data_IF_576795386326
#
_entry.id   IF_576795386326
#
_cell.length_a   1.000
_cell.length_b   1.000
_cell.length_c   1.000
_cell.angle_alpha   90.00
_cell.angle_beta   90.00
_cell.angle_gamma   90.00
#
_symmetry.space_group_name_H-M   'P 1'
#
loop_
_entity.id
_entity.type
_entity.pdbx_description
1 polymer ?
#
# COMPACT_ATOMS: atom_id res chain seq x y z
N UNK A 1 16.94 11.92 -28.15
CA UNK A 1 15.46 11.57 -28.74
C UNK A 1 14.73 10.76 -27.92
N UNK A 2 13.36 10.85 -27.87
CA UNK A 2 12.29 10.27 -27.24
C UNK A 2 11.55 10.21 -25.79
N UNK A 3 11.15 10.98 -25.96
CA UNK A 3 9.98 11.01 -25.09
C UNK A 3 9.12 9.44 -24.88
N UNK A 4 8.50 9.60 -23.59
CA UNK A 4 7.41 8.96 -23.39
C UNK A 4 7.11 7.80 -22.29
N UNK A 5 6.69 8.34 -20.92
CA UNK A 5 5.16 8.12 -20.58
C UNK A 5 4.64 6.82 -20.13
N UNK A 6 4.12 6.42 -19.00
CA UNK A 6 3.20 5.44 -18.55
C UNK A 6 2.17 5.79 -18.72
N UNK A 7 1.43 4.78 -18.89
CA UNK A 7 -0.31 4.74 -18.59
C UNK A 7 -0.70 3.07 -18.42
N UNK A 8 -1.63 3.27 -17.97
CA UNK A 8 -2.50 2.20 -17.54
C UNK A 8 -2.04 0.31 -18.14
N UNK A 9 -2.06 -0.33 -16.75
CA UNK A 9 -2.77 -1.69 -16.41
C UNK A 9 -4.33 -1.41 -16.17
N UNK A 10 -5.10 -1.75 -17.29
CA UNK A 10 -6.33 -2.35 -17.20
C UNK A 10 -6.22 -3.76 -17.70
N UNK A 11 -7.07 -4.73 -16.54
CA UNK A 11 -7.02 -6.34 -16.83
C UNK A 11 -7.94 -6.36 -17.86
N UNK A 12 -8.16 -5.97 -18.77
CA UNK A 12 -8.53 -7.01 -19.89
C UNK A 12 -9.57 -8.65 -19.67
N UNK A 13 -10.23 -9.12 -19.51
CA UNK A 13 -11.25 -10.07 -19.68
C UNK A 13 -11.14 -10.95 -21.12
N UNK A 14 -10.67 -12.25 -21.40
CA UNK A 14 -10.42 -12.90 -22.91
C UNK A 14 -12.29 -13.29 -23.23
N UNK A 15 -12.52 -12.64 -24.19
CA UNK A 15 -13.58 -12.94 -24.89
C UNK A 15 -13.50 -14.29 -26.12
N UNK A 16 -14.45 -15.13 -25.30
CA UNK A 16 -14.17 -16.33 -26.19
C UNK A 16 -14.86 -16.38 -28.08
N UNK A 17 -14.45 -16.67 -28.77
CA UNK A 17 -14.71 -16.62 -30.39
C UNK A 17 -15.42 -17.65 -30.63
N UNK A 18 -16.43 -17.40 -31.19
CA UNK A 18 -17.20 -18.52 -32.01
C UNK A 18 -16.93 -18.98 -33.19
N UNK A 19 -17.11 -20.38 -33.59
CA UNK A 19 -17.21 -20.75 -35.09
C UNK A 19 -18.29 -21.80 -35.07
N UNK A 20 -18.78 -21.74 -36.64
CA UNK A 20 -20.17 -22.55 -36.05
C UNK A 20 -19.87 -24.42 -36.57
N UNK A 21 -20.88 -24.78 -36.57
CA UNK A 21 -21.61 -26.33 -37.56
C UNK A 21 -22.72 -26.14 -37.76
N UNK A 22 -23.21 -26.42 -38.60
CA UNK A 22 -24.20 -26.98 -39.27
C UNK A 22 -25.40 -27.86 -39.03
N UNK A 23 -26.87 -27.61 -39.09
CA UNK A 23 -28.05 -28.03 -39.38
C UNK A 23 -28.06 -29.07 -39.50
N UNK A 24 -28.59 -30.20 -39.01
CA UNK A 24 -29.21 -31.44 -39.96
C UNK A 24 -30.91 -31.57 -39.79
N UNK A 25 -31.16 -31.44 -40.88
CA UNK A 25 -32.45 -31.56 -40.58
C UNK A 25 -33.12 -33.39 -40.88
N UNK A 26 -33.54 -33.67 -39.50
CA UNK A 26 -34.25 -34.87 -39.93
C UNK A 26 -35.94 -34.50 -40.23
N UNK A 27 -36.61 -35.13 -40.80
CA UNK A 27 -38.01 -35.22 -40.87
C UNK A 27 -38.52 -36.35 -40.41
N UNK A 28 -39.63 -36.27 -39.16
CA UNK A 28 -40.74 -37.05 -38.94
C UNK A 28 -40.84 -38.20 -38.72
N UNK A 29 -40.89 -38.87 -37.75
CA UNK A 29 -41.65 -39.72 -37.03
C UNK A 29 -42.56 -39.51 -35.65
N UNK A 30 -43.68 -39.34 -36.23
CA UNK A 30 -44.88 -39.51 -35.05
C UNK A 30 -45.37 -40.33 -33.72
N UNK A 31 -44.90 -40.28 -32.29
CA UNK A 31 -44.47 -40.63 -31.30
C UNK A 31 -45.87 -40.43 -30.16
N UNK A 32 -46.98 -40.17 -30.21
CA UNK A 32 -48.09 -40.01 -28.66
C UNK A 32 -47.02 -40.03 -27.82
N UNK A 33 -46.68 -38.88 -27.06
CA UNK A 33 -46.61 -38.93 -25.94
C UNK A 33 -47.24 -38.31 -24.91
N UNK A 34 -48.24 -39.04 -24.21
CA UNK A 34 -49.08 -38.41 -23.04
C UNK A 34 -48.55 -37.11 -22.78
N UNK A 35 -49.12 -36.49 -22.48
CA UNK A 35 -49.23 -35.19 -21.37
C UNK A 35 -48.75 -35.02 -20.60
N UNK A 36 -47.85 -35.47 -20.27
CA UNK A 36 -47.12 -35.20 -18.51
C UNK A 36 -47.46 -33.63 -18.47
N UNK A 37 -48.17 -33.54 -17.75
CA UNK A 37 -48.65 -32.42 -16.93
C UNK A 37 -47.04 -32.02 -16.04
N UNK A 38 -46.47 -30.77 -16.25
CA UNK A 38 -45.28 -30.78 -15.39
C UNK A 38 -45.71 -31.04 -13.76
N UNK A 39 -44.86 -31.51 -13.56
CA UNK A 39 -45.30 -32.09 -12.25
C UNK A 39 -44.36 -30.81 -11.42
N UNK A 40 -45.05 -29.88 -11.08
CA UNK A 40 -44.91 -28.57 -10.06
C UNK A 40 -44.14 -29.46 -8.99
N UNK A 41 -43.15 -29.98 -8.74
CA UNK A 41 -42.83 -29.91 -7.66
C UNK A 41 -43.01 -28.85 -7.22
N UNK A 42 -43.97 -29.11 -5.71
CA UNK A 42 -44.27 -27.96 -4.83
C UNK A 42 -42.57 -27.72 -4.31
N UNK A 43 -42.14 -26.64 -4.84
CA UNK A 43 -40.79 -26.73 -4.00
C UNK A 43 -40.83 -26.48 -2.70
N UNK A 44 -40.47 -27.62 -1.92
CA UNK A 44 -40.38 -27.32 -0.21
C UNK A 44 -40.19 -25.71 -0.05
N UNK A 45 -41.49 -25.37 0.81
CA UNK A 45 -41.39 -23.87 1.16
C UNK A 45 -40.26 -23.10 2.00
N UNK A 46 -39.56 -24.62 2.59
CA UNK A 46 -38.80 -25.08 3.33
C UNK A 46 -37.22 -24.31 2.53
N UNK A 47 -37.34 -25.21 1.89
CA UNK A 47 -35.62 -25.27 0.68
C UNK A 47 -35.69 -23.92 -0.01
N UNK A 48 -37.17 -22.78 -0.08
CA UNK A 48 -37.09 -21.51 -1.02
C UNK A 48 -36.93 -20.69 0.57
N UNK A 49 -37.03 -20.96 1.61
CA UNK A 49 -36.45 -19.62 2.63
C UNK A 49 -35.75 -19.91 3.08
N UNK A 50 -34.99 -21.32 3.10
CA UNK A 50 -33.48 -21.32 3.56
C UNK A 50 -32.43 -20.57 2.30
N UNK A 51 -32.84 -21.10 1.21
CA UNK A 51 -32.27 -19.99 0.18
C UNK A 51 -32.30 -18.69 0.01
N UNK A 52 -33.61 -18.22 0.53
CA UNK A 52 -33.89 -16.50 1.27
C UNK A 52 -32.87 -16.28 2.02
N UNK A 53 -32.93 -16.99 3.36
CA UNK A 53 -32.11 -16.20 4.34
C UNK A 53 -30.35 -16.05 3.93
N UNK A 54 -30.64 -17.44 3.26
CA UNK A 54 -28.60 -17.22 2.49
C UNK A 54 -28.57 -16.06 1.81
N UNK A 55 -29.17 -15.52 0.59
CA UNK A 55 -29.35 -14.82 -0.35
C UNK A 55 -29.52 -13.56 0.79
N UNK A 56 -30.43 -12.96 1.57
CA UNK A 56 -30.04 -12.01 2.86
C UNK A 56 -28.79 -11.63 3.26
N UNK A 57 -28.30 -12.62 3.87
CA UNK A 57 -26.96 -12.55 4.25
C UNK A 57 -25.52 -12.22 3.43
N UNK A 58 -25.91 -13.11 2.09
CA UNK A 58 -24.86 -13.05 1.23
C UNK A 58 -25.41 -11.18 0.76
N UNK A 59 -26.11 -10.61 0.63
CA UNK A 59 -26.57 -9.38 0.20
C UNK A 59 -25.92 -8.76 1.47
N UNK A 60 -26.45 -8.68 3.18
CA UNK A 60 -26.13 -7.59 3.70
C UNK A 60 -23.76 -8.10 3.79
N UNK A 61 -23.78 -8.69 3.46
CA UNK A 61 -22.09 -9.13 3.66
C UNK A 61 -21.80 -8.48 2.38
N UNK A 62 -22.20 -8.62 1.67
CA UNK A 62 -21.65 -7.97 -0.19
C UNK A 62 -22.09 -6.14 0.42
N UNK A 63 -23.18 -5.87 0.62
CA UNK A 63 -23.06 -4.28 1.35
C UNK A 63 -22.03 -3.72 1.83
N UNK A 64 -22.26 -4.53 3.14
CA UNK A 64 -20.63 -4.14 4.03
C UNK A 64 -19.27 -3.76 3.69
N UNK A 65 -19.46 -5.19 2.82
CA UNK A 65 -18.14 -5.10 1.82
C UNK A 65 -18.20 -3.73 1.02
N UNK A 66 -18.69 -3.31 -0.03
CA UNK A 66 -18.81 -2.19 -0.25
C UNK A 66 -18.48 -0.52 0.00
N UNK A 67 -19.40 -0.86 1.65
CA UNK A 67 -18.68 0.46 2.72
C UNK A 67 -17.19 0.09 2.54
N UNK A 68 -16.75 -1.08 3.23
CA UNK A 68 -15.47 -0.95 3.55
C UNK A 68 -14.58 -0.82 2.36
N UNK A 69 -14.81 -1.03 1.21
CA UNK A 69 -14.27 -0.46 0.57
C UNK A 69 -14.20 1.23 0.01
N UNK A 70 -15.04 1.67 -0.08
CA UNK A 70 -15.33 3.21 0.25
C UNK A 70 -14.07 4.00 0.99
N UNK A 71 -14.92 3.24 2.60
CA UNK A 71 -13.73 3.70 3.81
C UNK A 71 -12.29 3.66 3.27
N UNK A 72 -12.13 2.80 2.78
CA UNK A 72 -10.75 2.10 2.51
C UNK A 72 -9.48 2.93 1.49
N UNK A 73 -10.82 3.19 0.88
CA UNK A 73 -9.90 4.23 -0.61
C UNK A 73 -9.17 5.73 -0.07
N UNK A 74 -10.88 5.92 0.99
CA UNK A 74 -10.34 7.39 1.72
C UNK A 74 -9.26 7.17 2.81
N UNK A 75 -8.95 6.35 3.05
CA UNK A 75 -7.63 6.08 3.93
C UNK A 75 -6.05 5.76 3.27
N UNK A 76 -6.71 5.52 2.05
CA UNK A 76 -5.18 5.32 0.90
C UNK A 76 -4.51 6.65 0.16
N UNK A 77 -6.21 7.08 0.09
CA UNK A 77 -6.00 8.80 -0.68
C UNK A 77 -5.48 9.97 0.13
N UNK A 78 -6.33 9.53 1.87
CA UNK A 78 -5.11 10.71 2.73
C UNK A 78 -3.88 10.24 3.36
N UNK A 79 -3.89 8.86 3.63
CA UNK A 79 -2.11 8.67 3.37
C UNK A 79 -1.49 8.92 2.89
N UNK A 80 -1.24 9.07 1.20
CA UNK A 80 -0.70 9.07 -0.24
C UNK A 80 -0.15 10.93 0.55
N UNK A 81 -1.76 11.44 1.10
CA UNK A 81 -1.36 13.27 1.13
C UNK A 81 -0.42 13.25 1.78
N UNK A 82 -0.48 12.44 3.21
CA UNK A 82 0.57 12.71 4.73
C UNK A 82 1.93 12.29 3.59
N UNK A 83 1.65 11.37 3.04
CA UNK A 83 3.29 10.98 2.30
C UNK A 83 3.66 12.35 1.36
N UNK A 84 2.56 12.37 0.71
CA UNK A 84 3.21 13.87 -0.19
C UNK A 84 4.01 15.40 0.55
N UNK A 85 3.11 15.00 2.00
CA UNK A 85 3.53 16.45 2.58
C UNK A 85 4.60 16.26 3.50
N UNK A 86 5.75 14.98 3.45
CA UNK A 86 6.48 14.35 4.58
C UNK A 86 7.43 14.82 3.19
N UNK A 87 7.53 14.33 1.67
CA UNK A 87 8.29 14.56 0.94
C UNK A 87 8.97 15.72 0.63
N UNK A 88 7.84 17.06 1.36
CA UNK A 88 8.12 18.93 0.59
C UNK A 88 9.15 19.15 2.05
N UNK A 89 9.84 18.38 2.64
CA UNK A 89 11.10 18.82 4.04
C UNK A 89 12.04 18.97 2.91
N UNK A 90 12.60 20.47 3.31
CA UNK A 90 14.06 20.57 3.32
C UNK A 90 14.27 21.31 4.19
N UNK A 91 15.72 21.83 4.28
CA UNK A 91 16.57 22.56 5.34
C UNK A 91 16.07 23.51 6.74
N UNK A 92 14.98 24.08 5.37
CA UNK A 92 14.46 25.43 6.43
C UNK A 92 13.33 25.23 6.34
N UNK A 93 12.29 24.40 6.44
CA UNK A 93 11.15 24.40 6.26
C UNK A 93 10.55 22.89 7.10
N UNK A 94 11.32 22.43 7.69
CA UNK A 94 11.24 20.45 8.61
C UNK A 94 10.43 20.54 9.55
N UNK A 95 10.62 21.47 10.11
CA UNK A 95 9.49 21.36 11.56
C UNK A 95 8.23 21.65 10.94
N UNK A 96 7.71 22.86 9.95
CA UNK A 96 6.26 23.37 9.42
C UNK A 96 6.01 21.99 9.10
N UNK A 97 6.72 21.37 8.11
CA UNK A 97 6.00 20.25 7.11
C UNK A 97 5.70 19.19 8.18
N UNK A 98 6.61 19.01 9.19
CA UNK A 98 6.23 17.52 9.78
C UNK A 98 5.36 18.07 11.05
N UNK A 99 4.95 19.32 11.41
CA UNK A 99 3.53 19.73 12.04
C UNK A 99 2.73 19.23 11.01
N UNK A 100 2.43 19.61 10.29
CA UNK A 100 1.76 19.91 9.42
C UNK A 100 1.04 18.00 8.78
N UNK A 101 1.92 17.36 8.65
CA UNK A 101 1.63 15.89 8.41
C UNK A 101 1.62 15.12 9.49
N UNK A 102 1.66 15.55 10.63
CA UNK A 102 1.20 14.86 11.55
C UNK A 102 -0.17 15.52 11.78
N UNK A 103 -0.45 16.45 11.90
CA UNK A 103 -1.72 17.17 11.99
C UNK A 103 -2.50 16.25 10.75
N UNK A 104 -2.31 16.16 9.71
CA UNK A 104 -2.64 15.52 8.54
C UNK A 104 -3.03 13.96 8.93
N UNK A 105 -1.89 13.61 9.57
CA UNK A 105 -2.56 12.38 9.81
C UNK A 105 -3.03 11.92 10.97
N UNK A 106 -2.97 13.05 12.37
CA UNK A 106 -4.01 12.37 13.32
C UNK A 106 -5.37 12.49 12.48
N UNK A 107 -6.28 13.67 11.31
CA UNK A 107 -6.99 13.73 10.89
C UNK A 107 -7.44 12.28 10.09
N UNK A 108 -6.42 11.63 9.58
CA UNK A 108 -6.73 10.50 8.54
C UNK A 108 -7.00 9.33 9.39
N UNK A 109 -6.60 9.30 10.97
CA UNK A 109 -6.57 8.57 12.72
C UNK A 109 -8.26 8.49 12.21
N UNK A 110 -8.38 9.86 13.18
CA UNK A 110 -9.72 10.56 13.47
C UNK A 110 -10.52 10.39 12.43
N UNK A 111 -11.04 10.25 11.80
CA UNK A 111 -11.98 10.04 10.52
C UNK A 111 -12.03 9.35 9.75
N UNK A 112 -10.87 9.06 9.24
CA UNK A 112 -11.02 7.90 8.30
C UNK A 112 -10.77 6.12 8.54
N UNK A 113 -10.17 6.21 9.31
CA UNK A 113 -9.59 5.07 10.08
C UNK A 113 -11.01 4.63 11.16
N UNK A 114 -11.01 5.41 12.03
CA UNK A 114 -12.33 5.28 12.77
C UNK A 114 -13.81 5.26 11.92
N UNK A 115 -14.01 5.23 10.70
CA UNK A 115 -15.08 4.97 9.77
C UNK A 115 -14.34 3.60 9.23
N UNK A 116 -13.17 3.44 9.00
CA UNK A 116 -13.17 2.19 8.86
C UNK A 116 -13.36 0.95 9.58
N UNK A 117 -12.69 1.58 11.12
CA UNK A 117 -13.15 0.86 12.09
C UNK A 117 -14.57 0.36 12.10
N UNK A 118 -15.65 1.15 12.39
CA UNK A 118 -16.92 1.54 12.49
C UNK A 118 -17.70 0.25 11.49
N UNK A 119 -17.15 0.52 10.40
CA UNK A 119 -17.29 -0.07 9.10
C UNK A 119 -17.35 -1.93 9.62
N UNK A 120 -16.18 -2.32 9.90
CA UNK A 120 -15.73 -3.85 10.29
C UNK A 120 -16.16 -3.92 11.78
N UNK A 121 -17.15 -3.28 12.27
CA UNK A 121 -17.47 -3.64 13.91
C UNK A 121 -18.67 -4.65 14.06
N UNK A 122 -18.71 -5.83 14.55
CA UNK A 122 -19.41 -7.12 14.44
C UNK A 122 -19.15 -7.77 13.06
N UNK A 123 -18.17 -7.87 12.52
CA UNK A 123 -17.79 -8.90 11.41
C UNK A 123 -16.41 -9.57 12.09
N UNK A 124 -15.88 -11.02 11.40
CA UNK A 124 -14.60 -11.46 11.17
C UNK A 124 -13.98 -10.03 10.35
N UNK A 125 -12.62 -9.08 11.17
CA UNK A 125 -11.93 -9.06 10.64
C UNK A 125 -11.06 -9.60 9.08
N UNK A 126 -10.97 -11.14 9.42
CA UNK A 126 -10.28 -12.15 8.36
C UNK A 126 -11.68 -11.81 7.09
N UNK A 127 -12.92 -12.13 7.17
CA UNK A 127 -13.54 -11.94 5.90
C UNK A 127 -13.40 -10.96 5.21
N UNK A 128 -13.49 -9.71 5.13
CA UNK A 128 -13.18 -8.60 4.92
C UNK A 128 -12.05 -7.98 4.35
N UNK A 129 -10.85 -8.66 4.96
CA UNK A 129 -9.59 -7.90 4.68
C UNK A 129 -8.99 -8.15 3.22
N UNK A 130 -9.29 -8.32 2.55
CA UNK A 130 -8.99 -8.25 0.80
C UNK A 130 -9.48 -6.56 0.51
N UNK A 131 -10.68 -6.33 0.98
CA UNK A 131 -11.10 -4.84 1.04
C UNK A 131 -10.45 -3.60 1.49
N UNK A 132 -9.72 -3.94 2.88
CA UNK A 132 -9.08 -2.95 3.19
C UNK A 132 -7.57 -3.11 3.88
N UNK A 133 -6.82 -4.29 3.81
CA UNK A 133 -5.55 -4.53 3.83
C UNK A 133 -4.60 -3.64 3.25
N UNK A 134 -4.83 -3.23 1.92
CA UNK A 134 -4.23 -2.00 1.05
C UNK A 134 -4.42 -0.75 1.67
N UNK A 135 -5.49 -0.40 2.59
CA UNK A 135 -5.32 0.72 2.87
C UNK A 135 -4.39 1.03 4.07
N UNK A 136 -4.74 -0.21 4.80
CA UNK A 136 -3.67 -0.32 6.72
C UNK A 136 -2.25 -0.37 6.12
N UNK A 137 -2.19 -0.82 5.14
CA UNK A 137 -0.78 -0.65 5.03
C UNK A 137 -0.10 0.65 4.12
N UNK A 138 -0.81 1.43 3.38
CA UNK A 138 -0.84 2.82 3.11
C UNK A 138 -0.61 4.10 4.68
N UNK A 139 -1.41 2.92 5.12
CA UNK A 139 -2.08 4.03 6.36
C UNK A 139 -0.28 3.72 7.57
N UNK A 140 0.02 2.56 7.50
CA UNK A 140 1.72 2.25 8.24
C UNK A 140 2.44 3.25 7.40
N UNK A 141 2.62 2.77 6.23
CA UNK A 141 3.52 3.75 5.41
C UNK A 141 3.71 5.23 5.81
N UNK A 142 2.23 6.11 5.93
CA UNK A 142 2.66 7.17 6.21
C UNK A 142 2.68 7.15 7.46
N UNK A 143 2.47 6.54 8.96
CA UNK A 143 2.63 6.66 10.09
C UNK A 143 4.12 6.96 10.51
N UNK A 144 4.76 5.66 9.43
CA UNK A 144 6.33 5.09 10.47
C UNK A 144 6.84 6.56 9.30
N UNK A 145 6.58 7.04 8.39
CA UNK A 145 7.25 7.98 7.84
C UNK A 145 7.82 9.00 8.62
N UNK A 146 6.93 9.28 9.47
CA UNK A 146 6.06 10.24 9.67
C UNK A 146 7.03 10.10 11.20
N UNK A 147 6.97 9.04 11.66
CA UNK A 147 8.01 8.92 12.64
C UNK A 147 9.18 9.44 12.70
N UNK A 148 9.68 8.46 11.30
CA UNK A 148 11.22 8.12 11.24
C UNK A 148 11.92 9.34 11.22
N UNK A 149 10.79 10.83 10.13
CA UNK A 149 10.91 11.89 9.88
C UNK A 149 11.31 12.76 11.09
N UNK A 150 10.62 12.71 12.01
CA UNK A 150 10.38 13.36 13.24
C UNK A 150 11.61 12.80 14.63
N UNK A 151 11.66 11.82 14.47
CA UNK A 151 12.50 10.84 15.77
C UNK A 151 13.62 10.07 15.39
N UNK A 152 13.37 9.77 14.37
CA UNK A 152 14.86 8.63 13.71
C UNK A 152 14.32 7.50 13.96
N UNK A 153 13.41 7.25 14.68
CA UNK A 153 12.75 5.51 15.19
C UNK A 153 11.85 5.01 14.48
N UNK A 154 12.01 4.10 14.52
CA UNK A 154 10.85 3.22 14.09
C UNK A 154 9.24 2.97 15.16
N UNK A 155 8.02 3.65 14.40
CA UNK A 155 6.97 3.49 15.07
C UNK A 155 6.42 1.58 14.63
N UNK A 156 6.60 0.98 16.14
CA UNK A 156 6.52 -0.27 15.86
C UNK A 156 5.00 -1.13 16.00
N UNK A 157 4.76 -2.12 15.82
CA UNK A 157 3.08 -2.43 15.52
C UNK A 157 2.50 -2.08 16.91
N UNK A 158 3.15 -2.96 17.83
CA UNK A 158 2.34 -2.44 19.26
C UNK A 158 2.14 -0.95 19.70
N UNK A 159 2.88 0.01 19.33
CA UNK A 159 2.68 1.50 19.09
C UNK A 159 1.66 1.81 18.42
N UNK A 160 1.32 1.36 17.04
CA UNK A 160 0.83 1.77 16.00
C UNK A 160 -0.80 1.34 16.69
N UNK A 161 -1.22 0.01 17.12
CA UNK A 161 -2.16 -0.65 17.74
C UNK A 161 -2.83 -0.01 19.10
N UNK A 162 -2.01 0.24 19.84
CA UNK A 162 -2.75 1.46 20.67
C UNK A 162 -2.93 2.90 20.73
N UNK A 163 -2.38 3.07 19.58
CA UNK A 163 -3.19 4.72 18.67
C UNK A 163 -4.18 4.29 18.27
N UNK A 164 -5.14 2.91 17.63
CA UNK A 164 -6.06 2.41 17.42
C UNK A 164 -7.10 2.24 18.36
N UNK A 165 -6.74 1.88 19.93
CA UNK A 165 -7.62 1.23 20.70
C UNK A 165 -9.01 2.05 20.89
N UNK A 166 -8.29 3.52 21.00
CA UNK A 166 -9.34 4.53 21.39
C UNK A 166 -10.97 4.67 20.21
N UNK A 167 -10.26 4.19 19.11
CA UNK A 167 -11.52 4.50 18.33
C UNK A 167 -12.41 3.39 17.90
N UNK A 168 -11.84 2.27 18.90
CA UNK A 168 -13.25 0.92 18.87
C UNK A 168 -13.77 0.95 20.07
N UNK A 169 -15.32 0.93 20.18
CA UNK A 169 -16.27 1.01 20.77
C UNK A 169 -15.57 -0.26 22.12
N UNK A 170 -16.12 0.29 23.33
CA UNK A 170 -15.13 -0.70 24.73
C UNK A 170 -16.09 -2.52 24.06
N UNK A 171 -17.40 -2.48 24.02
CA UNK A 171 -18.06 -3.80 23.36
C UNK A 171 -17.58 -4.38 22.55
N UNK A 172 -16.66 -4.15 21.75
CA UNK A 172 -16.43 -4.80 20.19
C UNK A 172 -14.54 -4.99 20.07
N UNK A 173 -14.70 -5.83 19.64
CA UNK A 173 -12.38 -6.22 19.33
C UNK A 173 -12.31 -4.98 19.13
N UNK A 174 -10.95 -4.53 19.19
CA UNK A 174 -10.86 -3.42 18.39
C UNK A 174 -9.87 -4.37 17.39
N UNK A 175 -9.92 -2.86 15.69
CA UNK A 175 -9.23 -3.50 14.72
C UNK A 175 -7.55 -3.72 15.53
N UNK A 176 -6.76 -4.87 14.84
CA UNK A 176 -5.43 -4.51 15.07
C UNK A 176 -4.98 -4.42 13.98
N UNK A 177 -3.89 -4.30 14.11
CA UNK A 177 -3.23 -4.26 12.27
C UNK A 177 -2.46 -5.75 12.55
N UNK A 178 -2.40 -6.52 11.78
CA UNK A 178 -1.83 -7.75 11.98
C UNK A 178 -0.70 -7.58 11.15
N UNK A 179 0.47 -8.25 11.71
CA UNK A 179 2.11 -8.60 11.48
C UNK A 179 1.84 -8.54 10.09
N UNK A 180 1.17 -9.12 8.65
CA UNK A 180 1.47 -9.15 7.46
C UNK A 180 1.29 -7.46 6.93
N UNK A 181 0.04 -6.95 7.08
CA UNK A 181 -0.51 -5.65 6.68
C UNK A 181 0.86 -4.86 7.26
N UNK A 182 1.48 -4.97 8.40
CA UNK A 182 2.60 -3.75 9.11
C UNK A 182 3.72 -4.22 8.18
N UNK A 183 4.17 -5.16 8.28
CA UNK A 183 5.50 -5.66 7.71
C UNK A 183 5.32 -5.43 6.01
N UNK A 184 3.87 -5.69 5.30
CA UNK A 184 3.51 -5.03 3.76
C UNK A 184 3.96 -3.32 3.76
N UNK A 185 3.55 -2.55 4.74
CA UNK A 185 3.80 -1.09 4.63
C UNK A 185 4.92 -0.68 4.71
N UNK A 186 5.79 -1.55 6.13
CA UNK A 186 6.67 -0.82 6.39
C UNK A 186 7.91 -1.69 5.00
N UNK A 187 7.81 -2.39 4.55
CA UNK A 187 8.79 -2.45 2.58
C UNK A 187 8.39 -1.68 2.02
N UNK A 188 7.41 -1.23 2.23
CA UNK A 188 6.84 0.34 1.40
C UNK A 188 7.60 1.49 1.72
N UNK A 189 7.36 2.20 2.91
CA UNK A 189 8.37 2.76 3.66
C UNK A 189 9.48 2.72 2.97
N UNK A 190 10.31 1.50 3.11
CA UNK A 190 11.67 1.82 2.26
C UNK A 190 11.84 2.53 1.09
N UNK A 191 10.77 2.14 0.34
CA UNK A 191 10.95 3.17 -1.15
C UNK A 191 10.69 4.53 -0.99
N UNK A 192 9.59 5.43 -0.06
CA UNK A 192 9.51 6.18 0.59
C UNK A 192 11.04 7.10 1.40
N UNK A 193 11.78 6.08 2.01
CA UNK A 193 12.92 6.47 2.44
C UNK A 193 13.88 6.57 1.64
N UNK A 194 13.75 5.92 0.44
CA UNK A 194 15.15 5.72 -0.39
C UNK A 194 14.41 7.51 -1.39
N UNK A 195 13.37 7.65 -1.74
CA UNK A 195 13.11 9.00 -2.52
C UNK A 195 13.25 10.04 -1.73
N UNK A 196 13.22 10.30 -0.26
CA UNK A 196 13.93 11.34 1.02
C UNK A 196 15.05 11.45 0.49
N UNK A 197 15.77 9.95 0.66
CA UNK A 197 17.46 10.28 0.57
C UNK A 197 17.72 10.99 -0.49
N UNK A 198 17.11 10.13 -1.77
CA UNK A 198 17.96 10.84 -3.21
C UNK A 198 17.51 12.88 -2.82
N UNK A 199 16.09 12.77 -2.56
CA UNK A 199 16.22 14.59 -2.06
C UNK A 199 16.85 15.48 -1.04
N UNK A 200 17.45 14.44 -0.21
CA UNK A 200 18.07 15.01 0.94
C UNK A 200 19.62 15.26 0.49
N UNK A 201 19.93 14.20 -0.45
CA UNK A 201 21.45 14.47 -0.74
C UNK A 201 21.66 15.43 -1.82
N UNK A 202 20.50 15.74 -2.72
CA UNK A 202 20.15 16.70 -3.63
C UNK A 202 20.57 17.97 -3.22
N UNK A 203 19.66 18.24 -1.86
CA UNK A 203 20.31 19.58 -1.10
C UNK A 203 21.29 20.05 -0.40
N UNK A 204 22.18 18.76 -0.27
CA UNK A 204 23.52 18.47 -0.17
C UNK A 204 23.49 18.26 1.88
N UNK A 205 22.10 17.61 2.19
CA UNK A 205 22.29 17.09 3.45
C UNK A 205 22.73 14.99 3.14
N UNK A 206 23.99 14.95 2.94
CA UNK A 206 24.30 13.59 2.77
C UNK A 206 24.54 12.83 4.11
N UNK A 207 24.60 13.78 5.51
CA UNK A 207 24.95 12.77 6.60
C UNK A 207 23.37 12.51 6.77
N UNK A 208 22.55 12.71 6.69
CA UNK A 208 20.86 12.91 6.37
C UNK A 208 20.38 11.66 5.95
N UNK A 209 20.88 11.49 4.46
CA UNK A 209 20.85 10.79 3.76
C UNK A 209 21.50 9.03 4.10
N UNK A 210 22.48 9.45 4.79
CA UNK A 210 23.51 8.02 5.91
C UNK A 210 22.62 7.85 6.49
N UNK A 211 22.05 8.73 7.52
CA UNK A 211 21.12 8.04 8.60
C UNK A 211 19.93 7.07 8.09
N UNK A 212 19.42 7.64 7.15
CA UNK A 212 17.88 7.05 6.38
C UNK A 212 18.87 5.47 5.60
N UNK A 213 20.14 5.36 5.15
CA UNK A 213 20.62 4.28 4.27
C UNK A 213 20.76 3.02 5.39
N UNK A 214 21.12 3.49 6.92
CA UNK A 214 21.44 2.60 8.07
C UNK A 214 20.16 2.56 8.31
N UNK A 215 18.86 3.40 8.25
CA UNK A 215 17.61 2.31 9.24
C UNK A 215 17.16 1.84 8.01
N UNK A 216 17.11 2.16 6.34
CA UNK A 216 16.80 1.02 5.63
C UNK A 216 17.03 -0.38 5.66
N UNK A 217 18.68 -0.01 5.60
CA UNK A 217 19.34 -1.76 5.90
C UNK A 217 18.95 -2.13 7.06
N UNK A 218 19.00 -1.65 8.08
CA UNK A 218 18.26 -1.90 9.57
C UNK A 218 16.71 -3.32 9.30
N UNK A 219 16.01 -2.33 9.01
CA UNK A 219 15.14 -2.88 8.53
C UNK A 219 15.24 -3.97 7.73
N UNK A 220 15.92 -4.05 6.37
CA UNK A 220 16.51 -5.45 5.15
C UNK A 220 16.96 -6.32 5.91
N UNK A 221 17.59 -6.14 6.71
CA UNK A 221 18.12 -7.43 7.06
C UNK A 221 17.33 -7.97 8.28
N UNK A 222 16.44 -7.55 9.23
CA UNK A 222 15.47 -8.18 10.27
C UNK A 222 14.87 -8.60 9.60
N UNK A 223 13.88 -8.09 7.97
CA UNK A 223 13.17 -9.18 7.12
C UNK A 223 14.05 -10.28 6.51
N UNK A 224 14.91 -9.99 6.54
CA UNK A 224 15.82 -10.82 5.47
C UNK A 224 15.82 -12.70 6.73
N UNK A 225 15.54 -12.21 8.19
CA UNK A 225 15.60 -13.21 9.02
C UNK A 225 14.46 -13.69 9.28
N UNK A 226 12.98 -12.72 9.07
CA UNK A 226 11.88 -13.48 8.80
C UNK A 226 11.21 -13.61 7.82
N UNK A 227 11.04 -12.97 6.67
CA UNK A 227 10.65 -13.35 5.51
C UNK A 227 10.24 -15.01 5.12
N UNK A 228 11.50 -15.46 5.14
CA UNK A 228 11.74 -17.06 4.42
C UNK A 228 10.58 -17.86 6.18
N UNK A 229 10.67 -17.27 7.05
CA UNK A 229 9.90 -18.32 7.96
C UNK A 229 8.00 -17.73 7.76
N UNK A 230 7.53 -16.85 6.94
CA UNK A 230 6.28 -16.23 7.01
C UNK A 230 5.86 -17.57 6.09
N UNK A 231 4.43 -18.01 6.04
CA UNK A 231 3.14 -18.43 5.10
C UNK A 231 2.98 -17.56 3.86
N UNK A 232 2.63 -18.39 3.13
CA UNK A 232 2.45 -17.40 1.79
C UNK A 232 3.55 -15.83 1.75
N UNK A 233 4.73 -16.05 1.68
CA UNK A 233 5.45 -14.95 1.40
C UNK A 233 6.16 -14.63 0.29
N UNK A 234 4.83 -14.67 -0.89
CA UNK A 234 5.15 -14.53 -2.34
C UNK A 234 5.04 -13.13 -2.24
N UNK A 235 4.43 -12.08 -1.75
CA UNK A 235 4.16 -10.82 -1.80
C UNK A 235 5.61 -10.23 -1.51
N UNK A 236 5.41 -10.46 0.03
CA UNK A 236 7.27 -10.25 0.89
C UNK A 236 8.11 -10.28 0.05
N UNK A 237 8.39 -11.49 -1.13
CA UNK A 237 9.34 -11.65 -1.34
C UNK A 237 9.63 -10.56 -2.90
N UNK A 238 8.86 -10.25 -3.58
CA UNK A 238 9.23 -8.82 -4.24
C UNK A 238 9.33 -7.60 -3.41
N UNK A 239 8.39 -7.29 -2.25
CA UNK A 239 8.90 -6.11 -1.69
C UNK A 239 10.25 -6.24 -1.22
N UNK A 240 11.02 -7.51 -0.95
CA UNK A 240 12.38 -7.69 -0.48
C UNK A 240 13.13 -7.25 -1.49
N UNK A 241 12.80 -7.94 -2.82
CA UNK A 241 13.38 -7.18 -4.08
C UNK A 241 13.71 -6.07 -4.33
N UNK A 242 12.59 -5.07 -3.67
CA UNK A 242 12.36 -3.64 -4.23
C UNK A 242 13.32 -3.02 -3.07
N UNK A 243 12.90 -3.31 -1.70
CA UNK A 243 13.52 -3.01 -0.88
C UNK A 243 15.31 -3.31 -1.18
N UNK A 244 15.92 -4.00 -1.88
CA UNK A 244 17.53 -4.37 -1.74
C UNK A 244 17.68 -3.09 -2.80
N UNK A 245 16.68 -3.15 -3.66
CA UNK A 245 16.83 -1.94 -4.93
C UNK A 245 17.20 -0.33 -4.09
N UNK A 246 15.80 -0.01 -3.18
CA UNK A 246 16.17 0.74 -2.24
C UNK A 246 17.51 1.33 -1.76
N UNK A 247 18.24 0.53 -1.22
CA UNK A 247 18.89 0.20 -0.08
C UNK A 247 20.32 0.43 -1.09
N UNK A 248 20.62 -0.33 -2.55
CA UNK A 248 21.46 -0.09 -3.51
C UNK A 248 21.68 1.07 -4.09
N UNK A 249 20.22 1.79 -4.52
CA UNK A 249 20.23 3.08 -4.64
C UNK A 249 20.28 4.39 -4.01
N UNK A 250 20.81 4.11 -2.15
CA UNK A 250 20.59 5.35 -1.46
C UNK A 250 22.39 5.09 -0.96
N UNK A 251 22.93 4.11 -1.35
CA UNK A 251 24.43 3.41 -1.02
C UNK A 251 24.92 4.23 -2.48
N UNK A 252 24.78 3.75 -3.75
CA UNK A 252 25.37 4.38 -4.37
C UNK A 252 25.14 5.96 -4.97
N UNK A 253 24.56 6.69 -4.46
CA UNK A 253 23.89 8.10 -4.20
C UNK A 253 24.75 8.47 -3.23
N UNK A 254 24.99 8.03 -2.30
CA UNK A 254 26.16 8.50 -1.25
C UNK A 254 27.35 8.13 -1.08
N UNK A 255 27.62 7.41 -1.74
CA UNK A 255 29.35 7.04 -2.75
C UNK A 255 29.46 7.99 -3.63
N UNK A 256 28.92 8.28 -4.76
CA UNK A 256 28.71 9.04 -5.93
C UNK A 256 29.58 10.65 -5.49
N UNK A 257 28.42 10.71 -3.92
CA UNK A 257 28.71 12.43 -3.42
C UNK A 257 30.21 12.26 -2.67
N UNK A 258 30.27 11.28 -2.35
CA UNK A 258 31.69 11.02 -1.08
C UNK A 258 32.90 10.96 -1.69
N UNK A 259 32.93 10.33 -3.28
CA UNK A 259 34.17 10.31 -4.32
C UNK A 259 34.35 11.70 -5.11
N UNK A 260 33.21 12.36 -5.55
CA UNK A 260 33.51 13.62 -6.09
C UNK A 260 33.89 14.73 -5.06
N UNK A 261 33.23 15.10 -3.87
CA UNK A 261 33.72 15.55 -2.39
C UNK A 261 35.13 15.47 -2.29
N UNK A 262 35.74 14.21 -2.29
CA UNK A 262 36.95 13.63 -2.14
C UNK A 262 38.14 14.05 -3.66
N UNK A 263 37.51 13.77 -4.57
CA UNK A 263 38.33 14.78 -5.99
C UNK A 263 38.31 16.03 -5.59
N UNK A 264 37.75 16.92 -5.06
CA UNK A 264 38.09 18.16 -4.77
C UNK A 264 38.50 18.86 -3.76
N UNK A 265 39.73 18.53 -3.39
CA UNK A 265 40.40 18.90 -2.38
C UNK A 265 41.30 20.47 -2.74
N UNK A 266 40.41 21.38 -2.77
CA UNK A 266 41.23 22.99 -3.23
C UNK A 266 42.95 23.35 -2.60
N UNK A 267 43.50 22.42 -3.51
CA UNK A 267 44.41 22.89 -3.91
C UNK A 267 45.01 23.93 -4.51
N UNK A 268 45.28 25.12 -3.61
CA UNK A 268 45.82 26.60 -4.03
C UNK A 268 44.07 27.22 -3.84
N UNK A 269 44.45 28.47 -2.98
CA UNK A 269 43.15 28.99 -2.30
C UNK A 269 43.27 30.04 -4.04
N UNK A 270 42.00 30.52 -4.41
CA UNK A 270 41.47 31.33 -5.18
C UNK A 270 39.87 31.70 -4.81
N UNK A 271 39.72 32.41 -3.61
CA UNK A 271 38.33 33.32 -3.26
C UNK A 271 37.58 33.06 -4.69
N UNK A 272 36.64 32.47 -4.81
CA UNK A 272 35.59 33.19 -5.39
C UNK A 272 34.82 32.07 -5.41
N UNK A 273 33.38 32.96 -4.62
CA UNK A 273 32.01 31.81 -4.58
C UNK A 273 31.29 32.09 -5.42
N UNK A 274 30.98 30.86 -6.69
CA UNK A 274 29.93 30.54 -7.13
C UNK A 274 30.33 29.37 -8.60
N UNK A 275 30.28 28.51 -7.67
CA UNK A 275 30.28 27.18 -9.53
C UNK A 275 29.16 26.23 -8.58
N UNK A 276 28.60 26.07 -9.14
CA UNK A 276 26.67 25.12 -8.49
C UNK A 276 27.20 23.53 -8.85
N UNK A 277 27.26 22.95 -8.30
CA UNK A 277 27.45 21.45 -8.12
C UNK A 277 26.08 21.23 -8.82
N UNK A 278 25.01 21.68 -8.77
CA UNK A 278 23.82 21.45 -8.94
C UNK A 278 23.64 20.69 -10.40
N UNK A 279 24.23 21.38 -11.63
CA UNK A 279 24.26 21.20 -12.61
C UNK A 279 24.24 19.29 -13.57
N UNK A 280 25.12 18.96 -12.78
CA UNK A 280 24.92 17.63 -12.84
C UNK A 280 24.25 16.24 -12.79
N UNK A 281 23.65 16.63 -11.26
CA UNK A 281 22.97 15.76 -11.24
C UNK A 281 21.55 15.45 -12.22
N UNK A 282 21.20 16.15 -12.59
CA UNK A 282 19.93 15.59 -13.24
C UNK A 282 20.00 14.73 -15.30
N UNK A 283 21.56 14.72 -15.16
CA UNK A 283 21.64 14.11 -16.23
C UNK A 283 21.63 12.58 -16.17
N UNK A 284 21.91 11.68 -14.99
CA UNK A 284 21.82 10.38 -15.26
C UNK A 284 20.51 10.13 -13.95
N UNK A 285 19.68 10.57 -13.83
CA UNK A 285 18.56 9.83 -12.95
C UNK A 285 17.79 9.77 -14.13
#
# INVERSE_FOLDING_TARGET
MLYSSCRHLLSSFPMAASKPHRLHQIVGASLLSSSKKPRTMATDSTMKQEFTKYADYLNELNDKRERVVKASRDVTINSKKVIFQVHRISKDNKEEVLAKAENDLAAVTDQYISRLVKELQGTDFWKLRRAYTFAVQEYVEAATLCRFCKTGTLLNLAEINASLLPLSDQSVEPLQINVLDYLLGLADLTGELMRLAIGRISDGEVEYAEKICQFVRDIYRELTLVVPRMDDNSEMKKKMETMLQSVVKIENACFSVHVRGSEYNPLLGSSDPDYSIFGIIMQFL
#
